data_IF_541108389577
#
_entry.id   IF_541108389577
#
_cell.length_a   1.000
_cell.length_b   1.000
_cell.length_c   1.000
_cell.angle_alpha   90.00
_cell.angle_beta   90.00
_cell.angle_gamma   90.00
#
_symmetry.space_group_name_H-M   'P 1'
#
loop_
_entity.id
_entity.type
_entity.pdbx_description
1 polymer ?
#
# COMPACT_ATOMS: atom_id res chain seq x y z
N UNK A 1 -9.39 17.24 33.23
CA UNK A 1 -9.49 18.37 32.50
C UNK A 1 -9.62 19.71 33.35
N UNK A 2 -8.31 20.78 32.94
CA UNK A 2 -8.01 21.92 33.99
C UNK A 2 -8.39 23.41 33.00
N UNK A 3 -9.67 24.01 33.37
CA UNK A 3 -9.56 24.94 31.92
C UNK A 3 -9.73 26.39 32.43
N UNK A 4 -8.50 27.48 32.23
CA UNK A 4 -7.92 28.77 32.71
C UNK A 4 -8.68 29.66 31.87
N UNK A 5 -9.96 30.29 31.83
CA UNK A 5 -10.90 31.01 31.61
C UNK A 5 -10.32 32.43 31.30
N UNK A 6 -9.11 33.03 31.82
CA UNK A 6 -8.55 34.13 31.94
C UNK A 6 -7.68 34.80 30.46
N UNK A 7 -8.22 34.49 29.10
CA UNK A 7 -7.52 36.17 28.39
C UNK A 7 -7.97 35.90 26.77
N UNK A 8 -8.22 36.52 26.61
CA UNK A 8 -9.26 36.59 25.44
C UNK A 8 -8.64 36.48 23.84
N UNK A 9 -7.19 35.81 24.03
CA UNK A 9 -6.83 35.19 22.85
C UNK A 9 -5.58 33.82 23.09
N UNK A 10 -6.28 33.37 24.14
CA UNK A 10 -5.85 31.83 24.39
C UNK A 10 -6.27 30.91 23.08
N UNK A 11 -4.64 30.53 22.63
CA UNK A 11 -4.21 29.08 21.88
C UNK A 11 -5.03 27.93 23.05
N UNK A 12 -6.24 27.06 22.62
CA UNK A 12 -5.78 26.32 23.94
C UNK A 12 -4.88 25.19 22.88
N UNK A 13 -4.39 24.45 23.78
CA UNK A 13 -3.62 23.26 23.69
C UNK A 13 -4.08 21.85 24.34
N UNK A 14 -4.49 20.91 23.99
CA UNK A 14 -5.14 20.18 24.32
C UNK A 14 -3.78 18.90 24.20
N UNK A 15 -3.98 18.30 25.75
CA UNK A 15 -3.08 17.12 25.60
C UNK A 15 -4.12 15.62 26.29
N UNK A 16 -3.67 14.50 24.90
CA UNK A 16 -3.95 13.61 25.41
C UNK A 16 -3.24 12.40 26.21
N UNK A 17 -4.08 11.84 27.20
CA UNK A 17 -3.63 11.12 28.05
C UNK A 17 -4.18 9.55 28.07
N UNK A 18 -2.85 9.03 28.04
CA UNK A 18 -3.59 7.03 28.20
C UNK A 18 -2.79 6.20 28.90
N UNK A 19 -3.65 6.06 29.95
CA UNK A 19 -3.49 5.18 31.53
C UNK A 19 -2.36 5.79 32.26
N UNK A 20 -3.01 7.54 32.35
CA UNK A 20 -2.65 8.30 33.29
C UNK A 20 -0.82 9.23 32.57
N UNK A 21 -0.66 8.09 32.31
CA UNK A 21 0.56 8.87 30.80
C UNK A 21 0.12 10.06 29.81
N UNK A 22 1.28 10.72 29.45
CA UNK A 22 1.22 11.48 28.33
C UNK A 22 0.83 10.58 27.14
N UNK A 23 0.03 10.28 26.30
CA UNK A 23 0.35 10.15 24.85
C UNK A 23 0.59 10.77 23.53
N UNK A 24 -0.22 11.98 23.39
CA UNK A 24 0.29 12.47 22.19
C UNK A 24 -0.61 14.14 22.60
N UNK A 25 -0.12 15.12 21.68
CA UNK A 25 -0.77 16.39 21.29
C UNK A 25 -2.16 16.62 20.65
N UNK A 26 -3.52 16.71 21.33
CA UNK A 26 -4.14 16.92 19.76
C UNK A 26 -3.76 18.06 18.62
N UNK A 27 -3.40 17.62 17.22
CA UNK A 27 -3.45 18.36 16.33
C UNK A 27 -4.18 18.23 15.44
N UNK A 28 -5.32 17.74 15.38
CA UNK A 28 -6.61 18.07 14.77
C UNK A 28 -7.33 19.62 15.07
N UNK A 29 -8.30 19.89 13.84
CA UNK A 29 -9.59 20.79 13.96
C UNK A 29 -10.27 20.47 15.11
N UNK A 30 -10.32 22.14 15.85
CA UNK A 30 -11.03 21.75 17.42
C UNK A 30 -12.98 21.68 17.07
N UNK A 31 -12.86 20.55 16.91
CA UNK A 31 -14.55 20.86 16.65
C UNK A 31 -15.08 19.06 17.56
N UNK A 32 -16.14 18.60 17.93
CA UNK A 32 -16.37 17.79 18.94
C UNK A 32 -16.17 16.47 18.17
N UNK A 33 -16.82 16.52 16.77
CA UNK A 33 -16.20 15.05 16.18
C UNK A 33 -15.03 14.98 16.15
N UNK A 34 -14.14 15.01 15.94
CA UNK A 34 -12.82 15.21 15.85
C UNK A 34 -12.19 15.20 16.62
N UNK A 35 -12.77 15.43 17.95
CA UNK A 35 -11.82 15.45 19.44
C UNK A 35 -12.27 13.78 19.65
N UNK A 36 -13.81 13.55 19.02
CA UNK A 36 -14.50 12.62 19.62
C UNK A 36 -13.52 11.05 18.92
N UNK A 37 -13.39 11.79 17.18
CA UNK A 37 -13.07 10.38 16.31
C UNK A 37 -11.36 9.98 17.26
N UNK A 38 -10.47 11.38 17.38
CA UNK A 38 -9.29 11.47 17.92
C UNK A 38 -9.38 10.49 19.29
N UNK A 39 -10.32 10.80 20.36
CA UNK A 39 -10.42 9.85 21.73
C UNK A 39 -10.54 8.65 20.90
N UNK A 40 -11.54 8.00 20.26
CA UNK A 40 -11.49 6.57 20.43
C UNK A 40 -10.73 5.89 19.07
N UNK A 41 -9.60 6.37 18.44
CA UNK A 41 -8.63 6.24 17.83
C UNK A 41 -7.08 7.55 17.24
N UNK A 42 -6.92 7.65 19.15
CA UNK A 42 -5.67 8.83 18.44
C UNK A 42 -4.68 8.58 17.45
N UNK A 43 -4.64 7.64 17.00
CA UNK A 43 -2.87 7.26 15.98
C UNK A 43 -3.90 7.16 14.40
N UNK A 44 -5.40 7.41 14.54
CA UNK A 44 -5.94 7.75 12.96
C UNK A 44 -5.80 8.80 12.22
N UNK A 45 -6.14 8.42 10.98
CA UNK A 45 -5.76 9.52 10.06
C UNK A 45 -7.05 11.18 10.75
N UNK A 46 -6.61 12.40 10.46
CA UNK A 46 -7.92 13.22 10.54
C UNK A 46 -9.19 12.80 9.62
N UNK A 47 -10.15 13.52 10.23
CA UNK A 47 -11.70 12.92 8.77
C UNK A 47 -11.26 13.93 8.05
N UNK A 48 -12.09 13.51 6.90
CA UNK A 48 -11.82 13.26 5.55
C UNK A 48 -12.19 15.26 5.48
N UNK A 49 -13.16 15.62 5.99
CA UNK A 49 -13.83 16.77 6.20
C UNK A 49 -12.68 17.96 7.27
N UNK A 50 -11.77 17.32 7.57
CA UNK A 50 -10.59 18.14 8.01
C UNK A 50 -9.11 18.64 6.97
N UNK A 51 -9.43 17.93 5.85
CA UNK A 51 -8.12 18.19 4.68
C UNK A 51 -8.68 19.29 3.90
N UNK A 52 -8.04 20.02 3.76
CA UNK A 52 -8.74 21.56 3.11
C UNK A 52 -8.82 21.80 1.94
N UNK A 53 -8.66 19.95 1.36
CA UNK A 53 -8.70 19.86 0.05
C UNK A 53 -10.30 19.55 -0.43
N UNK A 54 -10.73 19.39 0.77
CA UNK A 54 -11.81 18.38 0.86
C UNK A 54 -13.03 19.71 0.93
N UNK A 55 -12.89 20.71 0.82
CA UNK A 55 -13.59 22.42 1.16
C UNK A 55 -14.91 22.64 0.28
N UNK A 56 -15.10 21.64 -0.72
CA UNK A 56 -16.16 21.64 -1.77
C UNK A 56 -16.55 20.37 -1.84
N UNK A 57 -16.06 19.42 -1.11
CA UNK A 57 -17.15 17.83 -1.02
C UNK A 57 -18.04 18.48 0.04
N UNK A 58 -19.51 17.99 0.26
CA UNK A 58 -20.42 18.16 1.23
C UNK A 58 -20.51 16.52 1.81
N UNK A 59 -19.82 17.06 2.81
CA UNK A 59 -19.62 15.67 3.98
C UNK A 59 -21.30 15.47 4.93
N UNK A 60 -21.24 14.08 4.50
CA UNK A 60 -22.77 13.68 5.29
C UNK A 60 -22.28 12.67 5.96
N UNK A 61 -23.00 12.94 7.54
CA UNK A 61 -22.59 12.35 8.69
C UNK A 61 -23.66 11.81 9.35
N UNK A 62 -25.08 11.79 8.97
CA UNK A 62 -26.15 10.93 9.40
C UNK A 62 -26.87 10.44 8.22
N UNK A 63 -28.25 9.65 8.36
CA UNK A 63 -28.99 9.10 7.35
C UNK A 63 -30.34 10.62 6.94
N UNK A 64 -30.23 11.33 8.24
CA UNK A 64 -31.12 12.69 8.12
C UNK A 64 -30.57 13.50 7.47
N UNK A 65 -29.04 13.55 7.34
CA UNK A 65 -28.53 14.66 6.81
C UNK A 65 -28.55 14.01 4.86
N UNK A 66 -28.24 12.71 4.90
CA UNK A 66 -28.14 12.20 3.62
C UNK A 66 -29.89 12.51 2.91
N UNK A 67 -30.94 11.84 3.67
CA UNK A 67 -32.10 12.26 3.29
C UNK A 67 -32.66 13.39 2.53
N UNK A 68 -31.83 14.49 3.86
CA UNK A 68 -32.28 15.73 3.15
C UNK A 68 -31.44 16.53 2.15
N UNK A 69 -30.30 16.19 1.81
CA UNK A 69 -29.67 16.48 0.86
C UNK A 69 -30.45 16.11 -1.04
N UNK A 70 -30.73 14.96 -0.54
CA UNK A 70 -31.42 13.94 -1.78
C UNK A 70 -32.56 14.89 -2.07
N UNK A 71 -33.46 15.56 -0.67
CA UNK A 71 -34.54 15.91 -1.40
C UNK A 71 -34.80 17.33 -1.24
N UNK A 72 -33.76 18.04 -1.20
CA UNK A 72 -33.68 19.68 -1.39
C UNK A 72 -32.31 20.14 -2.03
N UNK A 73 -31.55 19.47 -2.59
CA UNK A 73 -30.72 19.66 -3.98
C UNK A 73 -31.19 19.63 -5.11
N UNK A 74 -31.20 20.00 -5.97
CA UNK A 74 -31.94 20.17 -7.76
C UNK A 74 -30.54 19.87 -8.24
N UNK A 75 -29.52 20.29 -7.79
CA UNK A 75 -28.18 19.77 -8.60
C UNK A 75 -28.08 18.09 -9.03
N UNK A 76 -27.72 17.77 -9.64
CA UNK A 76 -27.50 16.44 -9.65
C UNK A 76 -26.15 15.86 -8.57
N UNK A 77 -25.82 14.90 -8.11
CA UNK A 77 -25.39 14.81 -7.02
C UNK A 77 -24.60 13.13 -7.47
N UNK A 78 -23.23 13.80 -6.77
CA UNK A 78 -22.22 12.47 -6.81
C UNK A 78 -22.18 12.04 -5.73
N UNK A 79 -22.59 10.62 -4.92
CA UNK A 79 -22.40 10.23 -3.58
C UNK A 79 -21.27 9.67 -3.42
N UNK A 80 -19.83 9.66 -2.84
CA UNK A 80 -18.92 8.34 -2.67
C UNK A 80 -19.26 7.76 -1.20
N UNK A 81 -19.41 6.75 -1.16
CA UNK A 81 -19.54 5.70 0.18
C UNK A 81 -18.75 4.87 0.27
N UNK A 82 -17.55 5.50 1.48
CA UNK A 82 -16.49 4.96 1.47
C UNK A 82 -16.35 4.23 3.35
N UNK A 83 -15.27 3.79 3.57
CA UNK A 83 -14.34 3.48 4.92
C UNK A 83 -13.29 4.47 5.16
N UNK A 84 -13.06 4.38 6.46
CA UNK A 84 -11.44 5.12 6.63
C UNK A 84 -10.58 4.14 6.32
N UNK A 85 -10.55 2.58 6.79
CA UNK A 85 -9.33 1.37 6.24
C UNK A 85 -9.55 0.90 5.17
N UNK A 86 -10.38 2.14 3.78
CA UNK A 86 -10.37 1.37 2.69
C UNK A 86 -9.34 2.05 1.36
N UNK A 87 -7.85 1.54 1.94
CA UNK A 87 -6.98 1.99 0.53
C UNK A 87 -7.92 2.61 -0.48
N UNK A 88 -8.22 1.60 -1.53
CA UNK A 88 -8.74 2.75 -2.70
C UNK A 88 -9.67 3.68 -2.62
N UNK A 89 -10.72 3.80 -1.42
CA UNK A 89 -11.09 5.26 -1.05
C UNK A 89 -9.81 6.33 -0.83
N UNK A 90 -9.11 5.90 -0.06
CA UNK A 90 -7.82 7.11 0.36
C UNK A 90 -7.19 7.49 -0.72
N UNK A 91 -6.77 6.61 -1.93
CA UNK A 91 -6.23 7.14 -3.57
C UNK A 91 -7.46 7.58 -4.27
N UNK A 92 -8.65 7.26 -4.09
CA UNK A 92 -9.75 7.99 -4.58
C UNK A 92 -10.13 9.64 -4.62
N UNK A 93 -9.89 9.63 -2.83
CA UNK A 93 -10.28 11.22 -2.35
C UNK A 93 -9.82 12.29 -3.06
N UNK A 94 -8.26 12.30 -2.71
CA UNK A 94 -7.88 13.54 -3.88
C UNK A 94 -8.22 13.94 -5.28
N UNK A 95 -8.63 13.15 -5.78
CA UNK A 95 -9.14 13.32 -7.23
C UNK A 95 -10.73 13.62 -6.97
N UNK A 96 -11.45 13.04 -6.34
CA UNK A 96 -12.78 13.96 -6.06
C UNK A 96 -13.14 14.81 -5.54
N UNK A 97 -12.41 14.98 -4.33
CA UNK A 97 -12.09 16.53 -4.33
C UNK A 97 -11.25 17.96 -5.25
N UNK A 98 -10.98 17.66 -6.21
CA UNK A 98 -10.78 17.96 -7.10
C UNK A 98 -11.86 18.42 -8.21
N UNK A 99 -12.23 16.84 -8.27
CA UNK A 99 -13.50 17.23 -8.88
C UNK A 99 -14.78 17.82 -8.45
N UNK A 100 -14.72 18.28 -7.23
CA UNK A 100 -15.65 18.49 -6.11
C UNK A 100 -15.26 20.47 -6.87
N UNK A 101 -14.36 20.30 -6.49
CA UNK A 101 -13.64 21.79 -7.13
C UNK A 101 -14.08 22.32 -8.48
N UNK A 102 -13.65 21.92 -9.42
CA UNK A 102 -13.98 21.95 -10.92
C UNK A 102 -15.50 22.21 -11.24
N UNK A 103 -16.24 21.13 -10.53
CA UNK A 103 -17.59 21.28 -10.54
C UNK A 103 -18.62 22.06 -10.13
N UNK A 104 -17.52 23.03 -8.95
CA UNK A 104 -18.54 23.85 -7.89
C UNK A 104 -19.37 24.46 -8.90
N UNK A 105 -21.12 24.27 -8.40
CA UNK A 105 -21.59 25.10 -8.65
C UNK A 105 -22.53 24.53 -9.45
N UNK A 106 -22.15 23.42 -10.61
CA UNK A 106 -23.16 22.67 -11.35
C UNK A 106 -23.53 21.31 -10.62
N UNK A 107 -22.48 20.59 -9.71
CA UNK A 107 -23.26 19.32 -9.66
C UNK A 107 -22.72 19.61 -8.10
N UNK A 108 -23.07 18.37 -6.99
CA UNK A 108 -22.76 18.47 -5.82
C UNK A 108 -21.96 16.95 -5.64
N UNK A 109 -20.72 16.85 -4.93
CA UNK A 109 -19.60 15.92 -4.71
C UNK A 109 -20.48 15.80 -3.39
N UNK A 110 -20.43 14.69 -2.79
CA UNK A 110 -20.86 14.42 -1.58
C UNK A 110 -20.01 12.98 -0.76
N UNK A 111 -19.77 13.08 0.50
CA UNK A 111 -19.03 11.96 1.03
C UNK A 111 -19.99 11.41 1.93
N UNK A 112 -20.19 9.87 2.10
CA UNK A 112 -20.33 9.12 3.57
C UNK A 112 -19.95 8.05 3.84
N UNK A 113 -19.34 8.07 5.06
CA UNK A 113 -18.87 6.91 5.70
C UNK A 113 -20.02 6.32 6.03
N UNK A 114 -19.71 4.86 5.72
CA UNK A 114 -20.63 3.88 6.06
C UNK A 114 -20.22 2.18 6.90
N UNK A 115 -18.94 2.99 7.55
CA UNK A 115 -17.99 2.16 8.03
C UNK A 115 -19.07 1.71 9.34
N UNK A 116 -20.11 2.08 10.30
CA UNK A 116 -20.54 2.06 11.19
C UNK A 116 -21.49 0.91 10.72
N UNK A 117 -22.34 0.26 12.01
CA UNK A 117 -23.40 -0.68 11.95
C UNK A 117 -24.81 0.19 11.56
N UNK A 118 -25.09 1.19 11.80
CA UNK A 118 -26.07 2.39 12.20
C UNK A 118 -26.42 2.72 10.75
N UNK A 119 -25.48 2.41 9.12
CA UNK A 119 -26.23 2.49 8.25
C UNK A 119 -26.32 1.33 7.18
N UNK A 120 -26.84 0.18 7.80
CA UNK A 120 -26.66 -1.08 6.80
C UNK A 120 -28.24 -0.94 6.30
N UNK A 121 -28.71 -0.37 7.05
CA UNK A 121 -30.35 0.15 5.89
C UNK A 121 -29.73 0.68 4.81
N UNK A 122 -29.11 1.78 4.76
CA UNK A 122 -28.73 2.23 3.21
C UNK A 122 -27.66 1.78 2.45
N UNK A 123 -26.60 0.98 3.49
CA UNK A 123 -26.22 -0.23 2.32
C UNK A 123 -26.95 -1.28 1.68
N UNK A 124 -28.30 -1.46 2.17
CA UNK A 124 -28.94 -2.43 1.95
C UNK A 124 -29.66 -1.51 0.41
N UNK A 125 -30.39 -1.00 0.89
CA UNK A 125 -31.24 0.17 0.05
C UNK A 125 -30.61 0.77 -1.23
N UNK A 126 -29.23 1.04 -1.15
CA UNK A 126 -28.65 1.13 -2.40
C UNK A 126 -27.72 0.10 -2.83
N UNK A 127 -27.61 -1.24 -2.21
CA UNK A 127 -26.54 -1.97 -2.74
C UNK A 127 -25.42 -1.96 -2.86
N UNK A 128 -24.86 -1.23 -1.81
CA UNK A 128 -23.29 -1.04 -1.31
C UNK A 128 -23.01 -2.59 -0.53
N UNK A 129 -21.88 -2.93 -1.34
CA UNK A 129 -21.30 -4.47 -1.08
C UNK A 129 -19.90 -4.19 -0.61
N UNK A 130 -19.27 -2.77 -1.45
CA UNK A 130 -17.91 -2.92 -1.54
C UNK A 130 -17.61 -1.25 -1.27
N UNK A 131 -16.33 -0.53 -0.99
CA UNK A 131 -15.95 0.87 -1.15
C UNK A 131 -14.39 0.71 -1.76
N UNK A 132 -14.59 1.87 -2.36
CA UNK A 132 -15.42 3.21 -2.15
C UNK A 132 -16.87 2.23 -3.29
N UNK A 133 -17.75 2.85 -2.97
CA UNK A 133 -19.06 2.70 -3.74
C UNK A 133 -19.84 4.05 -4.55
N UNK A 134 -19.16 4.76 -5.92
CA UNK A 134 -19.52 6.02 -6.01
C UNK A 134 -21.43 5.36 -6.58
N UNK A 135 -22.06 6.49 -6.14
CA UNK A 135 -23.50 6.43 -6.86
C UNK A 135 -24.03 8.09 -7.19
N UNK A 136 -24.20 7.77 -8.20
CA UNK A 136 -25.22 9.57 -8.90
C UNK A 136 -26.77 9.40 -8.82
N UNK A 137 -26.97 10.62 -8.58
CA UNK A 137 -28.41 11.16 -7.84
C UNK A 137 -28.88 11.83 -8.92
N UNK A 138 -30.07 11.97 -9.20
CA UNK A 138 -30.83 13.41 -9.92
C UNK A 138 -32.24 13.70 -9.56
N UNK A 139 -32.30 14.59 -9.06
CA UNK A 139 -33.59 14.93 -8.06
C UNK A 139 -33.91 14.59 -6.94
N UNK A 140 -33.04 13.48 -6.34
CA UNK A 140 -33.05 12.98 -5.43
C UNK A 140 -33.51 11.30 -5.59
N UNK A 141 -33.28 10.87 -6.72
CA UNK A 141 -33.75 9.54 -7.30
C UNK A 141 -32.17 9.10 -7.64
N UNK A 142 -31.65 8.17 -7.36
CA UNK A 142 -30.57 6.92 -7.40
C UNK A 142 -31.03 6.25 -8.90
N UNK A 143 -29.62 7.01 -9.38
CA UNK A 143 -29.45 6.43 -10.75
C UNK A 143 -29.21 5.11 -10.95
N UNK A 144 -27.85 5.04 -10.62
CA UNK A 144 -27.02 4.48 -10.89
C UNK A 144 -25.73 4.44 -10.66
N UNK A 145 -24.63 3.53 -10.23
CA UNK A 145 -22.83 3.57 -10.16
C UNK A 145 -22.11 4.22 -11.25
N UNK A 146 -21.15 4.81 -10.29
CA UNK A 146 -20.03 5.47 -11.32
C UNK A 146 -18.68 4.01 -11.16
N UNK A 147 -18.91 3.35 -12.15
CA UNK A 147 -17.68 2.27 -11.89
C UNK A 147 -16.32 2.24 -12.58
N UNK A 148 -15.90 3.58 -12.29
CA UNK A 148 -14.43 3.96 -13.10
C UNK A 148 -13.62 3.83 -11.94
N UNK A 149 -13.34 2.62 -11.06
CA UNK A 149 -11.95 2.99 -9.96
C UNK A 149 -10.99 3.27 -10.47
N UNK A 150 -10.04 4.10 -10.87
CA UNK A 150 -9.24 4.43 -11.59
C UNK A 150 -9.08 6.27 -11.96
N UNK A 151 -10.35 6.62 -11.90
CA UNK A 151 -10.02 7.84 -12.33
C UNK A 151 -9.49 8.65 -12.25
N UNK A 152 -9.01 9.89 -12.83
CA UNK A 152 -8.54 11.16 -12.54
C UNK A 152 -10.01 12.00 -12.22
N UNK A 153 -9.52 13.51 -11.60
CA UNK A 153 -10.48 14.43 -11.33
C UNK A 153 -11.15 14.25 -12.75
N UNK A 154 -10.11 14.64 -13.67
CA UNK A 154 -11.15 15.11 -15.19
C UNK A 154 -11.75 14.25 -15.89
N UNK A 155 -11.31 12.87 -15.24
CA UNK A 155 -12.54 11.48 -15.71
C UNK A 155 -13.50 11.80 -14.93
N UNK A 156 -13.66 12.28 -13.75
CA UNK A 156 -15.09 12.48 -13.08
C UNK A 156 -15.86 13.55 -13.68
N UNK A 157 -15.16 14.55 -13.97
CA UNK A 157 -15.70 15.98 -14.89
C UNK A 157 -16.22 15.71 -16.29
N UNK A 158 -15.36 14.67 -17.06
CA UNK A 158 -15.64 14.39 -18.45
C UNK A 158 -17.16 13.30 -18.08
N UNK A 159 -16.69 12.51 -16.86
CA UNK A 159 -18.04 11.55 -17.24
C UNK A 159 -19.44 12.43 -16.86
N UNK A 160 -19.69 13.35 -15.71
CA UNK A 160 -20.60 14.33 -15.43
C UNK A 160 -21.19 14.80 -16.18
N UNK A 161 -20.16 15.75 -17.69
CA UNK A 161 -21.01 16.22 -18.44
C UNK A 161 -22.05 15.11 -19.52
N UNK A 162 -22.10 13.94 -19.72
CA UNK A 162 -22.92 12.65 -19.84
C UNK A 162 -23.14 11.87 -19.33
N UNK A 163 -23.65 11.63 -18.12
CA UNK A 163 -23.43 10.50 -17.28
C UNK A 163 -24.44 9.68 -17.40
N UNK A 164 -23.92 8.08 -18.33
CA UNK A 164 -24.75 7.23 -18.47
C UNK A 164 -24.70 5.87 -17.43
N UNK A 165 -26.13 5.19 -17.58
CA UNK A 165 -25.87 4.43 -16.46
C UNK A 165 -24.86 2.99 -16.89
N UNK A 166 -24.09 2.41 -15.68
CA UNK A 166 -23.07 1.83 -16.38
C UNK A 166 -23.48 0.92 -17.35
N UNK A 167 -22.57 0.56 -18.53
CA UNK A 167 -23.25 -0.38 -19.59
C UNK A 167 -23.68 -1.55 -19.32
N UNK A 168 -25.28 -1.90 -18.82
CA UNK A 168 -24.22 -3.81 -18.49
C UNK A 168 -23.84 -4.16 -19.24
N UNK A 169 -23.16 -5.21 -18.44
CA UNK A 169 -21.79 -5.74 -19.28
C UNK A 169 -22.22 -6.56 -20.07
N UNK A 170 -22.34 -6.29 -21.43
CA UNK A 170 -22.91 -7.01 -22.49
C UNK A 170 -21.72 -8.15 -22.45
N UNK A 171 -22.71 -9.36 -22.24
CA UNK A 171 -21.53 -10.31 -21.88
C UNK A 171 -20.42 -10.24 -23.08
N UNK A 172 -19.62 -10.23 -22.28
CA UNK A 172 -18.03 -9.79 -23.28
C UNK A 172 -18.08 -10.98 -23.88
N UNK A 173 -18.09 -11.02 -25.15
CA UNK A 173 -17.46 -12.67 -26.10
C UNK A 173 -16.78 -12.93 -25.28
N UNK A 174 -16.91 -14.43 -24.79
CA UNK A 174 -15.49 -14.99 -23.78
C UNK A 174 -14.74 -15.19 -24.53
N UNK A 175 -13.57 -14.45 -24.25
CA UNK A 175 -12.55 -14.50 -24.96
C UNK A 175 -11.96 -15.89 -26.05
N UNK A 176 -12.53 -17.05 -25.57
CA UNK A 176 -12.36 -18.66 -25.96
C UNK A 176 -13.11 -18.34 -27.44
N UNK A 177 -14.38 -17.44 -27.62
CA UNK A 177 -15.16 -17.22 -28.68
C UNK A 177 -14.88 -16.15 -29.66
N UNK A 178 -13.78 -15.31 -29.03
CA UNK A 178 -13.16 -14.03 -30.20
C UNK A 178 -12.37 -14.47 -31.27
N UNK A 179 -12.03 -15.75 -30.99
CA UNK A 179 -11.01 -16.21 -32.02
C UNK A 179 -9.59 -15.60 -31.95
N UNK A 180 -8.32 -16.43 -32.30
CA UNK A 180 -7.13 -15.84 -32.13
C UNK A 180 -6.08 -16.92 -31.93
N UNK A 181 -4.64 -16.62 -31.94
CA UNK A 181 -3.68 -17.77 -31.42
C UNK A 181 -3.55 -18.20 -30.13
N UNK A 182 -4.33 -18.07 -29.51
CA UNK A 182 -4.13 -18.47 -27.99
C UNK A 182 -5.09 -19.33 -27.57
N UNK A 183 -4.29 -20.52 -27.12
CA UNK A 183 -5.18 -21.24 -26.92
C UNK A 183 -5.81 -21.72 -25.64
N UNK A 184 -7.66 -21.98 -25.39
CA UNK A 184 -8.12 -21.95 -24.53
C UNK A 184 -8.23 -22.97 -24.00
N UNK A 185 -7.94 -23.04 -22.68
CA UNK A 185 -8.37 -24.33 -21.52
C UNK A 185 -9.00 -24.79 -21.11
N UNK A 186 -9.76 -25.99 -20.21
CA UNK A 186 -10.48 -26.10 -19.55
C UNK A 186 -10.01 -26.96 -18.59
N UNK A 187 -11.26 -27.23 -17.61
CA UNK A 187 -10.77 -28.33 -16.48
C UNK A 187 -11.21 -29.35 -17.50
N UNK A 188 -11.43 -29.95 -18.67
CA UNK A 188 -11.34 -31.22 -18.87
C UNK A 188 -9.66 -31.34 -20.15
N UNK A 189 -9.88 -30.53 -21.25
CA UNK A 189 -8.52 -30.46 -21.59
C UNK A 189 -7.21 -30.16 -21.18
N UNK A 190 -6.67 -29.46 -20.01
CA UNK A 190 -5.88 -28.64 -19.40
C UNK A 190 -4.83 -30.03 -19.25
N UNK A 191 -5.20 -30.85 -18.75
CA UNK A 191 -4.04 -32.08 -18.02
C UNK A 191 -3.64 -32.53 -19.30
N UNK A 192 -4.36 -32.74 -20.40
CA UNK A 192 -3.48 -33.62 -21.96
C UNK A 192 -2.82 -32.55 -22.54
N UNK A 193 -3.35 -31.21 -22.74
CA UNK A 193 -2.87 -30.27 -23.75
C UNK A 193 -1.41 -29.69 -22.92
N UNK A 194 -0.88 -29.85 -21.59
CA UNK A 194 0.12 -29.82 -21.16
C UNK A 194 1.21 -30.87 -20.63
N UNK A 195 0.56 -31.87 -21.58
CA UNK A 195 1.61 -33.45 -21.72
C UNK A 195 1.80 -33.12 -23.39
N UNK A 196 1.38 -32.94 -24.13
CA UNK A 196 1.33 -32.54 -25.65
C UNK A 196 2.03 -31.61 -26.00
N UNK A 197 1.95 -30.85 -25.16
CA UNK A 197 3.35 -29.46 -25.58
C UNK A 197 4.11 -29.36 -24.35
N UNK A 198 5.32 -29.22 -24.91
CA UNK A 198 7.06 -29.40 -23.64
C UNK A 198 6.80 -28.16 -23.29
N UNK A 199 6.16 -27.14 -23.71
CA UNK A 199 6.47 -25.83 -23.08
C UNK A 199 5.36 -24.66 -23.42
N UNK A 200 4.76 -24.68 -22.20
CA UNK A 200 3.35 -24.20 -22.51
C UNK A 200 3.25 -22.65 -21.36
N UNK A 201 3.18 -21.43 -21.19
CA UNK A 201 2.73 -20.47 -20.31
C UNK A 201 1.15 -20.44 -20.11
N UNK A 202 0.45 -20.48 -19.49
CA UNK A 202 -0.97 -20.16 -18.88
C UNK A 202 -1.19 -19.21 -18.29
N UNK A 203 -1.77 -18.24 -18.83
CA UNK A 203 -2.81 -17.09 -18.12
C UNK A 203 -3.84 -17.72 -17.56
N UNK A 204 -4.28 -17.60 -16.13
CA UNK A 204 -5.15 -17.55 -15.45
C UNK A 204 -5.62 -16.11 -15.73
N UNK A 205 -7.17 -16.15 -15.77
CA UNK A 205 -7.47 -14.43 -16.17
C UNK A 205 -9.30 -14.74 -15.61
N UNK A 206 -10.01 -13.19 -15.33
CA UNK A 206 -11.14 -13.31 -15.18
C UNK A 206 -11.72 -11.98 -16.11
N UNK A 207 -12.88 -12.30 -16.84
CA UNK A 207 -13.35 -11.46 -18.00
C UNK A 207 -13.53 -10.11 -17.31
N UNK A 208 -14.19 -9.77 -15.82
CA UNK A 208 -14.40 -8.80 -15.50
C UNK A 208 -12.55 -7.64 -14.99
N UNK A 209 -11.97 -8.30 -15.30
CA UNK A 209 -10.55 -8.30 -14.63
C UNK A 209 -9.85 -7.10 -15.58
N UNK A 210 -9.86 -5.74 -14.85
CA UNK A 210 -9.21 -4.32 -16.10
C UNK A 210 -7.54 -4.77 -16.59
N UNK A 211 -7.17 -5.53 -15.21
CA UNK A 211 -5.67 -5.82 -15.47
C UNK A 211 -5.71 -7.28 -17.07
N UNK A 212 -6.56 -7.86 -16.86
CA UNK A 212 -6.72 -9.24 -17.53
C UNK A 212 -7.03 -8.35 -19.18
N UNK A 213 -7.62 -7.62 -19.14
CA UNK A 213 -7.78 -6.54 -20.35
C UNK A 213 -7.02 -6.05 -20.86
N UNK A 214 -5.92 -5.28 -20.25
CA UNK A 214 -4.92 -4.80 -20.66
C UNK A 214 -4.05 -5.40 -21.38
N UNK A 215 -3.84 -6.81 -20.79
CA UNK A 215 -2.61 -7.92 -20.45
C UNK A 215 -3.21 -9.03 -21.85
N UNK A 216 -4.11 -9.25 -22.43
CA UNK A 216 -4.90 -9.44 -23.33
C UNK A 216 -4.65 -9.97 -24.53
N UNK A 217 -4.48 -8.52 -25.38
CA UNK A 217 -3.64 -7.91 -26.75
C UNK A 217 -2.09 -8.44 -26.53
N UNK A 218 -1.47 -7.79 -25.81
CA UNK A 218 0.05 -8.33 -25.46
C UNK A 218 0.13 -10.03 -25.61
N UNK A 219 -0.71 -10.65 -24.79
CA UNK A 219 -0.71 -12.10 -24.87
C UNK A 219 -1.25 -12.97 -26.17
N UNK A 220 -1.83 -12.04 -27.02
CA UNK A 220 -2.32 -12.70 -28.09
C UNK A 220 -1.52 -12.44 -29.37
N UNK A 221 -0.69 -10.80 -29.02
CA UNK A 221 0.21 -10.89 -30.28
C UNK A 221 1.74 -11.42 -29.97
N UNK A 222 1.91 -12.20 -28.59
CA UNK A 222 3.09 -12.81 -28.07
C UNK A 222 2.48 -14.43 -29.14
N UNK A 223 1.59 -14.59 -28.69
CA UNK A 223 1.27 -16.23 -28.98
C UNK A 223 1.15 -16.62 -30.36
N UNK A 224 0.78 -15.63 -31.48
CA UNK A 224 0.91 -15.49 -32.66
C UNK A 224 2.36 -15.62 -33.34
N UNK A 225 3.07 -14.85 -32.73
CA UNK A 225 4.61 -15.09 -32.94
C UNK A 225 4.98 -16.47 -32.89
N UNK A 226 4.66 -16.97 -31.46
CA UNK A 226 5.45 -18.24 -30.77
C UNK A 226 5.03 -19.03 -31.40
N UNK A 227 3.37 -19.41 -32.09
CA UNK A 227 2.95 -20.28 -32.77
C UNK A 227 3.07 -20.07 -34.23
N UNK A 228 3.62 -19.14 -34.81
CA UNK A 228 4.09 -18.97 -36.41
C UNK A 228 5.51 -19.11 -36.32
N UNK A 229 6.31 -19.61 -35.84
CA UNK A 229 7.90 -19.97 -35.74
C UNK A 229 7.66 -21.64 -35.72
N UNK A 230 8.64 -22.48 -37.07
CA UNK A 230 8.57 -23.82 -37.45
C UNK A 230 9.23 -24.26 -36.06
N UNK A 231 9.70 -23.59 -35.09
CA UNK A 231 10.64 -24.40 -34.39
C UNK A 231 10.29 -23.61 -32.71
N UNK A 232 9.42 -23.10 -32.79
CA UNK A 232 9.20 -22.80 -31.48
C UNK A 232 8.13 -23.78 -30.62
N UNK A 233 8.79 -25.16 -29.82
CA UNK A 233 7.73 -24.89 -28.89
C UNK A 233 7.44 -24.57 -27.73
N UNK A 234 7.12 -23.31 -27.70
CA UNK A 234 6.54 -22.25 -26.86
C UNK A 234 4.92 -22.38 -27.03
N UNK A 235 3.89 -22.55 -26.33
CA UNK A 235 2.70 -22.17 -26.76
C UNK A 235 2.20 -20.98 -25.40
N UNK A 236 1.63 -20.14 -25.94
CA UNK A 236 0.39 -19.87 -25.14
C UNK A 236 -0.70 -20.31 -24.74
N UNK A 237 -1.30 -20.11 -23.29
CA UNK A 237 -2.68 -20.63 -23.17
C UNK A 237 -3.55 -19.87 -22.38
N UNK A 238 -4.55 -19.71 -22.25
CA UNK A 238 -5.03 -19.21 -20.87
C UNK A 238 -6.47 -19.77 -20.84
N UNK A 239 -7.08 -19.61 -19.36
CA UNK A 239 -7.95 -20.20 -18.46
C UNK A 239 -8.82 -19.51 -18.05
N UNK A 240 -9.98 -19.20 -18.43
CA UNK A 240 -11.02 -18.07 -17.20
C UNK A 240 -11.17 -19.22 -15.84
N UNK A 241 -10.77 -18.36 -15.18
CA UNK A 241 -10.66 -19.22 -13.65
C UNK A 241 -11.87 -18.81 -13.10
N UNK A 242 -12.65 -17.97 -13.54
CA UNK A 242 -13.85 -17.49 -12.95
C UNK A 242 -15.22 -18.88 -12.93
N UNK A 243 -14.66 -19.21 -14.41
CA UNK A 243 -15.53 -20.79 -15.08
C UNK A 243 -15.17 -21.71 -14.39
N UNK A 244 -13.41 -22.34 -14.95
CA UNK A 244 -12.68 -23.42 -14.30
C UNK A 244 -12.53 -23.44 -13.30
N UNK A 245 -13.49 -23.96 -12.18
CA UNK A 245 -12.99 -23.77 -10.25
C UNK A 245 -11.89 -24.60 -10.14
N UNK A 246 -11.97 -26.02 -10.90
CA UNK A 246 -11.31 -27.18 -10.48
C UNK A 246 -9.68 -27.04 -10.49
N UNK A 247 -9.60 -26.12 -11.61
CA UNK A 247 -7.92 -25.32 -12.05
C UNK A 247 -7.98 -24.39 -11.05
N UNK A 248 -8.43 -23.27 -10.86
CA UNK A 248 -8.37 -22.33 -9.97
C UNK A 248 -7.96 -22.68 -8.69
N UNK A 249 -8.39 -23.99 -8.21
CA UNK A 249 -8.38 -24.17 -7.09
C UNK A 249 -7.18 -25.32 -6.60
N UNK A 250 -7.01 -25.82 -7.97
CA UNK A 250 -5.68 -26.49 -8.07
C UNK A 250 -4.08 -25.59 -7.77
N UNK A 251 -4.13 -24.73 -8.86
CA UNK A 251 -2.91 -24.35 -8.68
C UNK A 251 -3.20 -22.90 -7.97
N UNK A 252 -4.04 -22.66 -7.15
CA UNK A 252 -3.94 -21.67 -5.80
C UNK A 252 -4.13 -19.80 -6.65
N UNK A 253 -5.13 -20.11 -7.39
CA UNK A 253 -5.13 -18.90 -8.32
C UNK A 253 -6.39 -17.65 -7.24
N UNK A 254 -5.52 -16.86 -6.79
CA UNK A 254 -6.01 -16.18 -5.71
C UNK A 254 -6.31 -14.64 -6.75
N UNK A 255 -5.47 -14.07 -7.16
CA UNK A 255 -5.45 -12.46 -7.83
C UNK A 255 -5.09 -12.59 -9.68
N UNK A 256 -5.59 -11.79 -10.45
CA UNK A 256 -5.51 -11.97 -11.83
C UNK A 256 -4.65 -10.47 -12.43
N UNK A 257 -4.13 -11.08 -13.37
CA UNK A 257 -4.13 -12.37 -14.44
C UNK A 257 -2.69 -12.74 -13.20
N UNK A 258 -2.59 -14.16 -13.33
CA UNK A 258 -1.61 -15.23 -13.18
C UNK A 258 -1.01 -15.79 -13.78
N UNK A 259 0.32 -15.86 -14.48
CA UNK A 259 0.96 -16.66 -15.38
C UNK A 259 1.59 -17.76 -14.61
N UNK A 260 1.37 -18.82 -15.15
CA UNK A 260 1.81 -20.02 -14.50
C UNK A 260 2.39 -20.85 -15.73
N UNK A 261 3.90 -21.56 -15.78
CA UNK A 261 4.44 -21.89 -16.98
C UNK A 261 4.87 -23.56 -16.46
N UNK A 262 4.55 -24.30 -17.46
CA UNK A 262 4.50 -25.79 -17.52
C UNK A 262 5.56 -26.17 -18.42
N UNK A 263 6.69 -26.94 -18.30
CA UNK A 263 7.38 -27.23 -19.06
C UNK A 263 7.54 -28.82 -18.93
N UNK A 264 7.15 -29.85 -19.85
CA UNK A 264 6.91 -31.09 -19.76
C UNK A 264 6.02 -31.70 -18.66
N UNK A 265 4.40 -30.84 -18.24
CA UNK A 265 3.80 -30.87 -17.51
C UNK A 265 4.30 -30.47 -16.37
N UNK A 266 5.14 -30.28 -15.69
CA UNK A 266 6.42 -29.73 -14.44
C UNK A 266 5.85 -28.45 -14.44
N UNK A 267 5.45 -27.74 -12.96
CA UNK A 267 5.49 -26.38 -12.95
C UNK A 267 6.57 -25.93 -12.66
N UNK A 268 6.81 -24.40 -13.49
CA UNK A 268 8.10 -23.46 -12.88
C UNK A 268 7.23 -22.03 -12.70
N UNK A 269 8.40 -21.43 -11.72
CA UNK A 269 8.16 -20.36 -11.62
C UNK A 269 8.39 -19.28 -12.95
N UNK A 270 7.84 -18.52 -12.74
CA UNK A 270 7.85 -17.16 -14.00
C UNK A 270 8.03 -15.75 -13.69
N UNK A 271 8.90 -15.17 -13.93
CA UNK A 271 8.95 -13.83 -13.77
C UNK A 271 7.40 -13.05 -14.19
N UNK A 272 8.10 -11.83 -13.88
CA UNK A 272 6.88 -10.37 -13.92
C UNK A 272 7.14 -10.39 -15.83
N UNK A 273 5.57 -11.03 -16.01
CA UNK A 273 6.03 -10.95 -17.42
C UNK A 273 4.26 -9.89 -17.90
N UNK A 274 4.59 -8.82 -18.33
CA UNK A 274 3.20 -7.55 -19.20
C UNK A 274 3.13 -7.34 -20.53
N UNK A 275 4.74 -7.52 -21.16
CA UNK A 275 4.51 -7.13 -22.89
C UNK A 275 4.50 -8.01 -23.53
N UNK A 276 4.51 -8.03 -24.65
CA UNK A 276 4.51 -9.23 -25.92
C UNK A 276 5.84 -9.27 -26.11
N UNK A 277 7.12 -8.20 -25.86
CA UNK A 277 8.46 -8.65 -25.93
C UNK A 277 8.81 -9.50 -24.97
N UNK A 278 8.43 -9.42 -23.43
CA UNK A 278 9.18 -10.00 -22.76
C UNK A 278 8.23 -11.09 -22.38
N UNK A 279 7.40 -11.57 -22.91
CA UNK A 279 6.50 -12.85 -23.22
C UNK A 279 7.32 -13.81 -23.86
N UNK A 280 7.46 -13.03 -25.41
CA UNK A 280 8.15 -13.98 -26.54
C UNK A 280 9.67 -14.16 -25.85
N UNK A 281 10.58 -13.40 -25.39
CA UNK A 281 11.67 -13.33 -24.70
C UNK A 281 11.82 -14.49 -23.89
N UNK A 282 11.09 -14.61 -23.38
CA UNK A 282 11.36 -15.37 -21.96
C UNK A 282 10.37 -17.39 -22.30
N UNK A 283 9.89 -17.02 -23.19
CA UNK A 283 9.23 -17.92 -23.85
C UNK A 283 10.84 -18.87 -25.03
N UNK A 284 10.99 -18.16 -25.74
CA UNK A 284 12.01 -18.90 -25.85
C UNK A 284 13.69 -19.23 -25.26
N UNK A 285 13.46 -18.50 -24.29
CA UNK A 285 14.79 -19.10 -23.07
C UNK A 285 14.38 -18.96 -21.90
N UNK A 286 13.04 -20.14 -21.53
CA UNK A 286 12.53 -20.38 -19.97
C UNK A 286 13.76 -20.49 -19.45
N UNK A 287 14.37 -19.80 -18.23
CA UNK A 287 15.40 -20.05 -17.78
C UNK A 287 14.27 -19.80 -16.38
N UNK A 288 14.92 -20.53 -15.27
CA UNK A 288 14.12 -20.86 -13.87
C UNK A 288 14.48 -19.09 -13.57
N UNK A 289 13.85 -18.23 -12.84
CA UNK A 289 14.01 -16.89 -12.65
C UNK A 289 15.48 -17.05 -11.51
N UNK A 290 16.10 -16.48 -11.53
CA UNK A 290 17.48 -16.51 -10.10
C UNK A 290 16.54 -16.61 -8.97
N UNK A 291 17.54 -17.13 -8.36
CA UNK A 291 17.13 -17.44 -7.04
C UNK A 291 16.80 -16.04 -6.22
N UNK A 292 15.64 -15.71 -5.43
CA UNK A 292 15.84 -14.39 -4.95
C UNK A 292 17.08 -14.13 -3.91
N UNK A 293 17.58 -12.39 -4.56
CA UNK A 293 18.67 -12.48 -3.90
C UNK A 293 18.75 -12.02 -2.92
N UNK A 294 19.50 -13.03 -1.69
CA UNK A 294 19.40 -12.66 -0.53
C UNK A 294 18.96 -11.21 -0.18
N UNK A 295 18.49 -11.38 0.89
CA UNK A 295 17.62 -10.06 1.97
C UNK A 295 18.68 -9.73 2.09
N UNK A 296 19.07 -8.36 2.84
CA UNK A 296 20.19 -7.79 3.38
C UNK A 296 20.25 -8.16 4.64
N UNK A 297 19.17 -8.93 5.08
CA UNK A 297 19.75 -9.60 6.89
C UNK A 297 20.36 -11.08 6.48
N UNK A 298 19.64 -11.90 5.06
CA UNK A 298 20.74 -12.40 4.95
C UNK A 298 22.18 -12.16 4.41
N UNK A 299 22.45 -11.20 3.97
CA UNK A 299 24.00 -11.22 3.53
C UNK A 299 24.70 -10.95 4.74
N UNK A 300 26.06 -11.66 4.53
CA UNK A 300 27.21 -11.58 6.10
C UNK A 300 27.43 -10.69 5.81
N UNK A 301 27.06 -9.10 6.48
CA UNK A 301 27.40 -8.20 6.83
C UNK A 301 28.13 -7.86 8.50
N UNK A 302 28.58 -6.68 8.62
CA UNK A 302 29.22 -6.25 10.05
C UNK A 302 27.97 -5.86 10.45
N UNK A 303 26.54 -5.02 9.60
CA UNK A 303 25.47 -4.72 10.19
C UNK A 303 24.84 -5.76 10.95
N UNK A 304 24.49 -5.49 12.35
CA UNK A 304 23.59 -6.48 13.70
C UNK A 304 22.11 -6.09 12.88
N UNK A 305 21.78 -7.35 12.47
CA UNK A 305 20.49 -7.60 12.28
C UNK A 305 19.55 -7.93 13.76
N UNK A 306 18.67 -7.11 14.04
CA UNK A 306 17.95 -7.15 15.54
C UNK A 306 16.56 -7.65 15.27
N UNK A 307 15.49 -8.06 16.37
CA UNK A 307 13.98 -8.27 16.27
C UNK A 307 13.26 -8.19 17.37
N UNK A 308 12.37 -8.11 18.32
CA UNK A 308 11.73 -7.43 19.11
C UNK A 308 12.42 -8.33 20.29
N UNK A 309 12.66 -9.83 20.22
CA UNK A 309 12.93 -10.85 21.06
C UNK A 309 14.98 -10.64 21.48
N UNK A 310 15.64 -9.99 20.82
CA UNK A 310 17.36 -9.65 20.83
C UNK A 310 17.54 -8.03 21.44
N UNK A 311 16.56 -6.95 20.55
CA UNK A 311 16.82 -5.89 20.97
C UNK A 311 17.54 -5.37 21.91
N UNK A 312 16.52 -5.18 22.85
CA UNK A 312 16.91 -4.53 24.24
C UNK A 312 18.31 -5.42 24.76
N UNK A 313 18.27 -6.56 24.53
CA UNK A 313 19.74 -7.09 25.59
C UNK A 313 20.77 -6.81 24.34
N UNK A 314 21.16 -6.63 23.52
CA UNK A 314 22.12 -6.14 22.60
C UNK A 314 21.93 -5.09 22.57
N UNK A 315 21.44 -3.74 22.82
CA UNK A 315 21.54 -2.43 23.10
C UNK A 315 22.55 -2.22 24.48
N UNK A 316 21.66 -3.55 25.87
CA UNK A 316 22.44 -3.02 26.88
C UNK A 316 24.24 -3.69 26.95
N UNK A 317 24.00 -4.65 25.99
CA UNK A 317 25.63 -5.16 25.98
C UNK A 317 26.53 -4.15 25.22
N UNK A 318 26.28 -2.82 24.41
CA UNK A 318 27.11 -2.08 23.76
C UNK A 318 27.09 -0.86 24.42
N UNK A 319 27.87 -0.16 24.24
CA UNK A 319 28.40 1.48 24.70
C UNK A 319 27.22 2.47 23.67
N UNK A 320 27.73 2.29 22.35
CA UNK A 320 27.03 3.03 21.59
C UNK A 320 26.47 2.03 20.45
N UNK A 321 25.51 2.19 20.01
CA UNK A 321 24.61 1.67 19.03
C UNK A 321 23.43 2.88 18.18
N UNK A 322 24.03 2.55 16.92
CA UNK A 322 23.20 3.79 16.11
C UNK A 322 22.44 2.25 15.23
N UNK A 323 21.19 2.41 15.48
CA UNK A 323 20.10 1.52 14.93
C UNK A 323 19.54 2.38 13.60
N UNK A 324 19.51 1.42 12.67
CA UNK A 324 18.87 1.83 11.44
C UNK A 324 17.49 0.87 11.26
N UNK A 325 16.13 1.61 11.51
CA UNK A 325 14.76 1.09 11.60
C UNK A 325 14.34 1.36 9.81
N UNK A 326 13.97 0.29 8.94
CA UNK A 326 14.20 0.55 7.50
C UNK A 326 12.72 -0.54 7.16
N UNK A 327 12.17 -0.96 5.93
CA UNK A 327 11.79 -1.89 5.25
C UNK A 327 12.34 -1.85 3.82
N UNK A 328 12.17 -3.31 3.49
CA UNK A 328 13.23 -4.17 2.29
C UNK A 328 12.03 -2.97 0.57
N UNK A 329 11.62 -2.53 0.75
CA UNK A 329 11.15 -2.32 -0.52
C UNK A 329 10.93 -0.71 -0.76
N UNK A 330 11.67 -0.08 0.57
CA UNK A 330 11.54 1.35 0.54
C UNK A 330 13.24 2.10 -0.38
N UNK A 331 12.85 2.88 -1.12
CA UNK A 331 13.81 3.14 -1.92
C UNK A 331 14.57 4.17 -1.61
N UNK A 332 14.48 4.65 -0.36
CA UNK A 332 15.50 5.59 0.06
C UNK A 332 16.15 4.73 1.03
N UNK A 333 15.93 3.80 1.75
CA UNK A 333 16.27 2.88 2.53
C UNK A 333 17.48 1.81 1.47
N UNK A 334 17.43 1.71 0.65
CA UNK A 334 17.71 0.87 -0.83
C UNK A 334 19.27 1.31 -0.79
N UNK A 335 19.06 3.30 -0.88
CA UNK A 335 20.31 3.87 -1.54
C UNK A 335 21.33 4.45 -0.01
N UNK A 336 20.77 3.77 1.34
CA UNK A 336 21.54 4.37 2.35
C UNK A 336 21.96 2.56 3.03
N UNK A 337 21.54 1.94 2.51
CA UNK A 337 22.39 0.68 3.24
C UNK A 337 23.52 0.29 2.65
N UNK A 338 24.07 0.31 1.44
CA UNK A 338 25.58 0.38 1.58
C UNK A 338 26.26 1.52 2.15
N UNK A 339 26.35 2.36 2.66
CA UNK A 339 26.76 3.67 3.26
C UNK A 339 26.64 3.27 4.92
N UNK A 340 25.48 2.76 5.36
CA UNK A 340 25.78 2.01 6.52
C UNK A 340 26.35 0.70 6.71
N UNK A 341 26.18 -0.30 5.73
CA UNK A 341 26.92 -1.10 5.85
C UNK A 341 28.53 -0.69 5.88
N UNK A 342 29.22 0.07 5.20
CA UNK A 342 30.23 0.38 5.11
C UNK A 342 31.32 0.95 5.83
N UNK A 343 29.70 1.87 6.78
CA UNK A 343 30.22 2.36 8.49
C UNK A 343 30.18 1.13 9.16
N UNK A 344 29.52 0.37 9.22
CA UNK A 344 29.50 -0.58 10.23
C UNK A 344 30.54 -1.47 10.03
N UNK A 345 31.27 -1.68 8.88
CA UNK A 345 32.23 -2.47 8.41
C UNK A 345 34.19 -1.74 9.11
N UNK A 346 33.94 -0.16 9.26
CA UNK A 346 35.00 0.26 10.05
C UNK A 346 34.85 0.37 11.29
N UNK A 347 33.65 -0.14 12.03
CA UNK A 347 33.84 -0.17 13.55
C UNK A 347 34.01 -1.87 13.94
N UNK A 348 33.74 -2.51 12.91
CA UNK A 348 33.70 -4.17 13.29
C UNK A 348 34.40 -4.32 14.17
N UNK A 349 35.44 -3.94 14.59
CA UNK A 349 36.94 -4.63 15.22
C UNK A 349 36.44 -4.02 17.10
N UNK A 350 35.95 -2.58 17.24
CA UNK A 350 34.89 -2.01 18.13
C UNK A 350 34.13 -2.50 18.60
N UNK A 351 34.58 -3.38 20.26
CA UNK A 351 33.59 -3.99 21.37
C UNK A 351 32.50 -3.20 21.43
N UNK A 352 32.51 -1.84 21.91
CA UNK A 352 31.68 -0.93 22.51
C UNK A 352 30.68 -0.20 21.25
N UNK A 353 30.91 -0.19 20.01
CA UNK A 353 30.44 -0.11 18.91
C UNK A 353 29.80 -1.02 18.36
N UNK A 354 28.47 -0.53 17.63
CA UNK A 354 27.58 -1.57 16.69
C UNK A 354 26.59 -0.80 15.77
N UNK A 355 26.62 -0.88 14.59
CA UNK A 355 25.48 -0.55 13.61
C UNK A 355 24.65 -1.70 13.48
N UNK A 356 23.64 -1.66 13.69
CA UNK A 356 22.44 -2.52 13.81
C UNK A 356 20.98 -1.54 12.73
N UNK A 357 20.73 -2.81 12.40
CA UNK A 357 19.30 -2.65 11.60
C UNK A 357 17.84 -3.56 12.13
N UNK A 358 16.83 -3.12 11.90
CA UNK A 358 15.88 -3.64 12.38
C UNK A 358 14.70 -3.66 11.10
N UNK A 359 14.14 -4.80 10.36
CA UNK A 359 13.21 -4.73 9.20
C UNK A 359 12.04 -4.62 9.94
N UNK A 360 10.87 -3.65 9.79
CA UNK A 360 9.66 -2.83 10.59
C UNK A 360 8.71 -3.62 9.58
N UNK A 361 9.21 -4.55 8.59
CA UNK A 361 8.04 -4.80 7.89
C UNK A 361 7.53 -6.11 8.35
N UNK A 362 8.58 -6.75 8.34
CA UNK A 362 8.50 -8.30 9.18
C UNK A 362 7.64 -7.91 10.52
N UNK A 363 6.45 -9.32 10.50
CA UNK A 363 5.29 -9.21 11.34
C UNK A 363 6.00 -9.07 13.06
N UNK A 364 6.95 -9.90 13.40
CA UNK A 364 7.85 -9.77 14.84
C UNK A 364 8.38 -8.31 15.45
N UNK A 365 8.27 -7.61 14.38
CA UNK A 365 8.92 -6.58 14.38
C UNK A 365 8.22 -4.74 14.89
N UNK A 366 7.05 -5.58 14.33
CA UNK A 366 6.06 -4.16 14.08
C UNK A 366 5.84 -3.62 15.52
N UNK A 367 5.49 -4.32 16.68
CA UNK A 367 5.57 -3.95 17.77
C UNK A 367 6.56 -3.01 18.32
N UNK A 368 7.64 -3.85 18.21
CA UNK A 368 9.07 -3.03 18.38
C UNK A 368 9.28 -1.44 17.60
N UNK A 369 9.05 -1.20 16.53
CA UNK A 369 9.21 -0.46 15.40
C UNK A 369 7.86 0.54 15.87
N UNK A 370 6.98 0.14 16.49
CA UNK A 370 5.81 1.35 16.56
C UNK A 370 6.43 1.90 18.00
N UNK A 371 6.75 1.05 19.09
CA UNK A 371 7.17 1.44 20.62
C UNK A 371 8.67 2.42 20.35
N UNK A 372 9.34 2.31 18.89
CA UNK A 372 10.62 2.74 19.03
C UNK A 372 10.15 4.09 17.97
N UNK A 373 8.36 4.25 17.64
CA UNK A 373 7.72 5.64 17.42
C UNK A 373 8.29 5.94 15.94
N UNK A 374 8.66 4.89 15.33
CA UNK A 374 9.28 4.87 13.53
C UNK A 374 8.02 4.71 12.74
N UNK A 375 8.14 6.66 12.20
CA UNK A 375 7.26 7.31 11.49
C UNK A 375 7.40 7.18 9.85
N UNK A 376 8.62 6.85 9.43
CA UNK A 376 9.00 6.85 8.14
C UNK A 376 10.33 5.95 8.16
N UNK A 377 10.56 5.54 6.58
CA UNK A 377 12.25 4.87 6.58
C UNK A 377 12.73 5.69 5.54
N UNK A 378 14.17 5.52 5.97
CA UNK A 378 14.68 5.15 7.31
C UNK A 378 14.22 5.88 7.69
N UNK A 379 14.25 5.53 9.33
CA UNK A 379 14.94 6.41 10.41
C UNK A 379 16.21 5.66 11.95
N UNK A 380 16.99 6.57 11.92
CA UNK A 380 18.01 6.42 12.62
C UNK A 380 18.11 7.11 13.95
N UNK A 381 18.27 5.88 15.15
CA UNK A 381 18.25 6.11 16.33
C UNK A 381 19.57 5.97 17.34
N UNK A 382 19.89 6.92 17.94
CA UNK A 382 21.30 6.43 18.71
C UNK A 382 20.51 6.08 19.93
N UNK A 383 21.52 4.82 21.11
CA UNK A 383 21.19 4.39 22.02
C UNK A 383 22.79 4.08 22.78
N UNK A 384 22.56 4.66 23.65
CA UNK A 384 23.78 4.63 25.10
C UNK A 384 23.72 3.45 25.79
N UNK A 385 24.03 2.66 25.73
CA UNK A 385 24.01 1.47 26.96
C UNK A 385 22.71 0.79 27.04
N UNK A 386 21.95 0.75 25.97
CA UNK A 386 20.23 0.41 25.90
C UNK A 386 19.17 1.47 26.08
N UNK A 387 19.65 3.18 26.68
CA UNK A 387 19.00 3.87 26.25
C UNK A 387 19.17 4.90 25.24
N UNK A 388 17.72 4.94 24.77
CA UNK A 388 17.40 5.86 23.78
C UNK A 388 18.13 7.57 24.44
N UNK A 389 18.87 8.07 23.07
CA UNK A 389 19.87 8.72 23.54
C UNK A 389 19.48 10.05 22.69
N UNK A 390 19.57 10.30 21.13
CA UNK A 390 18.68 10.73 20.42
C UNK A 390 18.25 10.49 18.80
N UNK A 391 17.69 10.80 18.29
CA UNK A 391 17.17 10.49 16.63
C UNK A 391 18.60 11.16 16.09
N UNK A 392 19.42 10.30 15.12
CA UNK A 392 20.00 10.96 13.77
C UNK A 392 19.45 11.36 12.59
N UNK A 393 19.59 12.30 12.40
CA UNK A 393 19.21 13.64 11.54
C UNK A 393 20.05 13.96 10.54
N UNK A 394 20.97 13.88 10.90
CA UNK A 394 22.10 14.61 9.88
C UNK A 394 22.27 13.85 8.51
N UNK A 395 23.37 13.98 7.74
CA UNK A 395 24.11 13.09 6.59
C UNK A 395 23.60 11.43 6.63
N UNK A 396 23.28 11.03 5.96
CA UNK A 396 22.94 9.41 5.48
C UNK A 396 23.98 9.03 4.79
N UNK A 397 24.80 9.51 4.43
CA UNK A 397 26.56 8.57 3.59
C UNK A 397 27.32 8.44 5.00
N UNK A 398 27.96 7.32 4.43
CA UNK A 398 29.35 6.63 5.18
C UNK A 398 29.94 7.77 6.25
N UNK A 399 30.79 8.99 5.63
CA UNK A 399 31.35 10.12 6.27
C UNK A 399 30.23 10.51 7.68
N UNK A 400 29.00 11.09 7.15
CA UNK A 400 28.19 11.46 7.97
C UNK A 400 27.68 10.74 9.38
N UNK A 401 27.98 9.12 9.04
CA UNK A 401 27.28 8.38 10.30
C UNK A 401 28.98 8.33 10.91
N UNK A 402 30.16 8.23 10.06
CA UNK A 402 31.25 7.37 10.72
C UNK A 402 31.90 8.71 11.41
N UNK A 403 31.71 9.92 11.48
CA UNK A 403 32.02 11.08 11.80
C UNK A 403 30.96 11.40 13.19
N UNK A 404 29.84 10.96 12.81
CA UNK A 404 29.37 10.99 13.99
C UNK A 404 29.44 10.34 15.24
N UNK A 405 29.75 8.90 15.14
CA UNK A 405 30.07 7.80 15.78
C UNK A 405 31.50 8.11 16.19
N UNK A 406 32.66 8.99 15.61
CA UNK A 406 33.77 9.37 16.13
C UNK A 406 33.94 10.06 17.24
N UNK A 407 32.70 10.99 17.19
CA UNK A 407 32.47 12.55 17.98
C UNK A 407 31.83 12.04 19.16
N UNK A 408 31.08 11.01 19.38
CA UNK A 408 30.83 9.94 20.62
C UNK A 408 31.80 9.36 21.45
N UNK A 409 32.87 8.76 20.57
CA UNK A 409 34.21 8.09 21.31
C UNK A 409 34.97 9.51 21.97
N UNK A 410 34.98 10.65 21.41
CA UNK A 410 35.82 11.99 21.46
C UNK A 410 35.16 12.06 22.82
N UNK A 411 33.77 12.48 23.54
CA UNK A 411 33.06 12.67 24.03
C UNK A 411 33.33 11.70 25.23
N UNK A 412 33.07 10.75 25.32
CA UNK A 412 33.73 9.79 26.28
C UNK A 412 35.16 9.87 27.17
N UNK A 413 35.83 9.62 26.08
CA UNK A 413 37.57 10.06 26.68
C UNK A 413 37.49 11.56 27.09
N UNK A 414 37.01 12.16 26.94
CA UNK A 414 36.39 13.77 27.41
C UNK A 414 36.27 14.02 29.29
N UNK A 415 35.29 12.55 29.15
CA UNK A 415 33.88 12.50 30.38
C UNK A 415 35.39 11.57 31.42
N UNK A 416 35.73 10.94 30.59
CA UNK A 416 36.58 10.03 31.76
C UNK A 416 38.30 10.62 31.91
N UNK A 417 38.47 11.68 31.55
CA UNK A 417 39.60 12.36 31.68
C UNK A 417 39.44 13.53 32.83
N UNK A 418 37.70 14.03 32.62
CA UNK A 418 37.63 15.00 34.09
C UNK A 418 37.26 13.94 35.13
N UNK A 419 37.06 12.84 34.91
CA UNK A 419 36.44 12.48 35.93
C UNK A 419 38.00 11.51 36.97
N UNK A 420 38.98 11.67 36.34
CA UNK A 420 40.46 11.33 36.97
C UNK A 420 40.90 12.44 37.89
N UNK A 421 40.24 13.91 37.17
CA UNK A 421 40.61 14.97 37.82
C UNK A 421 40.20 15.57 39.13
N UNK A 422 38.89 14.78 39.00
CA UNK A 422 37.70 15.32 40.15
C UNK A 422 38.16 13.80 41.42
N UNK A 423 38.96 13.20 41.02
CA UNK A 423 39.55 11.97 42.07
C UNK A 423 40.65 11.86 42.33
#
# INVERSE_FOLDING_TARGET
>A
MKVDLSAKDKKVELFHYQDGAFHTEYNRAVTFKSIVAFLKDPKGPPLWEEDPGAKDVVHIDSEKDFRRLLKKEEKPILIIFYSPWCSLCKRTMPHFQKAATQLRGQFVLAGMNLHSSEFENIKEEYGIRSYPTISYFEKGRYLFQYNSYGSTADDIVEWLKNPQPPQPQVPETPWADEGGSVYHLTDEDFGQFVKEHSSVLVMFHAPWCGHCKKMKPEFENAAEVLHGEADSSGVLAAVDATVNRALAERFHISEFPTLKYFKNGEIHAVPTLRTKKSLIEWMRNPEAPPAPEPTWEEQQTNVLHLAGHNFRETLKRKKHTLVMFYAPWCPHCKKVIPHFTATADVFKDDRKIVCAAVDCVQEKNRDLCQQEAVKAYPTFHYYHYGKFAEKYDSDRTELGFTSFIRTLREGDHERLGKKKEEL
#
